data_IF_581767565456
#
_entry.id   IF_581767565456
#
_cell.length_a   1.000
_cell.length_b   1.000
_cell.length_c   1.000
_cell.angle_alpha   90.00
_cell.angle_beta   90.00
_cell.angle_gamma   90.00
#
_symmetry.space_group_name_H-M   'P 1'
#
loop_
_entity.id
_entity.type
_entity.pdbx_description
1 polymer ?
#
# COMPACT_ATOMS: atom_id res chain seq x y z
N UNK A 1 22.91 -6.14 24.62
CA UNK A 1 23.84 -6.12 23.93
C UNK A 1 23.69 -5.86 22.72
N UNK A 2 24.50 -5.03 21.80
CA UNK A 2 24.82 -4.90 20.21
C UNK A 2 25.15 -5.70 19.61
N UNK A 3 24.28 -6.00 18.58
CA UNK A 3 24.89 -7.33 17.52
C UNK A 3 25.08 -6.50 16.63
N UNK A 4 26.15 -7.03 15.69
CA UNK A 4 26.80 -6.55 14.22
C UNK A 4 26.28 -7.94 13.39
N UNK A 5 25.94 -7.74 12.09
CA UNK A 5 25.70 -8.43 11.44
C UNK A 5 26.58 -8.10 10.77
N UNK A 6 27.01 -8.97 9.85
CA UNK A 6 28.10 -8.72 8.81
C UNK A 6 27.48 -9.30 7.64
N UNK A 7 26.71 -8.92 7.11
CA UNK A 7 26.10 -9.51 5.52
C UNK A 7 26.01 -8.17 4.91
N UNK A 8 26.25 -8.13 3.43
CA UNK A 8 26.48 -7.26 2.53
C UNK A 8 24.45 -7.33 2.00
N UNK A 9 24.39 -5.31 2.52
CA UNK A 9 22.59 -4.96 2.33
C UNK A 9 23.15 -4.09 0.87
N UNK A 10 21.47 -4.59 0.24
CA UNK A 10 22.14 -3.72 -1.25
C UNK A 10 20.84 -2.66 -0.78
N UNK A 11 21.05 -1.36 -1.48
CA UNK A 11 20.04 -0.24 -2.02
C UNK A 11 19.59 -0.54 -3.29
N UNK A 12 18.77 0.53 -3.51
CA UNK A 12 18.09 1.00 -5.10
C UNK A 12 19.39 1.12 -6.09
N UNK A 13 20.34 1.85 -5.66
CA UNK A 13 21.42 2.41 -5.86
C UNK A 13 22.83 1.03 -6.22
N UNK A 14 22.70 0.21 -5.68
CA UNK A 14 23.06 -0.73 -5.91
C UNK A 14 22.78 -2.26 -6.94
N UNK A 15 21.67 -1.93 -7.71
CA UNK A 15 21.03 -2.86 -8.31
C UNK A 15 20.17 -2.71 -9.90
N UNK A 16 20.08 -3.48 -10.28
CA UNK A 16 19.39 -3.52 -11.43
C UNK A 16 18.60 -4.76 -11.52
N UNK A 17 17.54 -3.65 -12.51
CA UNK A 17 16.23 -5.01 -13.26
C UNK A 17 17.51 -5.89 -14.28
N UNK A 18 17.10 -7.28 -14.21
CA UNK A 18 17.81 -8.06 -14.89
C UNK A 18 16.58 -7.94 -16.28
N UNK A 19 16.56 -7.79 -17.85
CA UNK A 19 16.13 -8.00 -18.61
C UNK A 19 15.38 -9.33 -18.09
N UNK A 20 13.94 -9.58 -18.81
CA UNK A 20 13.14 -10.76 -18.87
C UNK A 20 12.51 -10.79 -20.32
N UNK A 21 12.56 -11.81 -20.98
CA UNK A 21 11.85 -12.53 -22.19
C UNK A 21 10.40 -12.11 -22.01
N UNK A 22 9.44 -10.94 -23.35
CA UNK A 22 8.46 -10.81 -22.94
C UNK A 22 8.02 -11.18 -24.36
N UNK A 23 6.25 -11.28 -24.21
CA UNK A 23 5.62 -12.08 -25.56
C UNK A 23 5.08 -10.81 -25.86
N UNK A 24 5.00 -9.83 -24.57
CA UNK A 24 3.78 -8.33 -25.07
C UNK A 24 4.29 -7.57 -26.13
N UNK A 25 3.85 -6.96 -26.73
CA UNK A 25 3.92 -6.25 -27.68
C UNK A 25 3.64 -4.47 -27.27
N UNK A 26 2.94 -4.71 -26.40
CA UNK A 26 2.87 -2.94 -26.10
C UNK A 26 2.43 -2.75 -24.63
N UNK A 27 2.84 -1.63 -23.93
CA UNK A 27 2.98 -1.47 -22.90
C UNK A 27 1.32 -1.38 -22.04
N UNK A 28 0.40 -0.94 -23.40
CA UNK A 28 -1.04 -1.15 -22.78
C UNK A 28 -1.83 -2.47 -22.28
N UNK A 29 -0.36 -3.48 -22.83
CA UNK A 29 -0.93 -5.25 -22.99
C UNK A 29 -1.06 -5.30 -21.49
N UNK A 30 0.32 -4.53 -20.48
CA UNK A 30 0.11 -5.55 -18.93
C UNK A 30 -0.94 -4.96 -18.24
N UNK A 31 -0.67 -6.13 -17.65
CA UNK A 31 -2.02 -5.62 -16.60
C UNK A 31 -1.00 -5.76 -14.98
N UNK A 32 -1.09 -4.86 -14.21
CA UNK A 32 -0.89 -4.27 -12.91
C UNK A 32 -1.21 -5.23 -11.61
N UNK A 33 -2.33 -5.68 -12.19
CA UNK A 33 -3.08 -6.35 -11.07
C UNK A 33 -2.48 -7.72 -10.60
N UNK A 34 -2.25 -7.70 -9.03
CA UNK A 34 -1.88 -9.20 -8.35
C UNK A 34 -2.81 -9.29 -7.55
N UNK A 35 -2.74 -10.52 -7.00
CA UNK A 35 -3.62 -10.59 -6.06
C UNK A 35 -2.75 -11.64 -4.40
N UNK A 36 -3.44 -10.92 -3.27
CA UNK A 36 -1.82 -11.56 -2.24
C UNK A 36 -3.04 -12.00 -1.12
N UNK A 37 -2.60 -13.02 -0.65
CA UNK A 37 -3.05 -13.71 1.24
C UNK A 37 -2.04 -13.32 1.91
N UNK A 38 -2.84 -12.26 2.78
CA UNK A 38 -1.73 -12.00 4.34
C UNK A 38 -1.83 -13.24 4.98
N UNK A 39 -0.99 -13.09 6.00
CA UNK A 39 -0.72 -14.13 6.42
C UNK A 39 -1.36 -14.47 7.56
N UNK A 40 -1.54 -13.09 8.53
CA UNK A 40 -2.87 -12.90 9.54
C UNK A 40 -4.30 -12.83 8.61
N UNK A 41 -4.50 -12.60 8.42
CA UNK A 41 -5.80 -12.61 7.10
C UNK A 41 -6.57 -13.23 6.32
N UNK A 42 -7.77 -13.45 6.95
CA UNK A 42 -8.38 -14.76 5.77
C UNK A 42 -8.98 -14.25 4.35
N UNK A 43 -8.45 -12.83 4.67
CA UNK A 43 -9.22 -12.22 2.93
C UNK A 43 -7.75 -12.49 1.63
N UNK A 44 -8.97 -12.43 0.57
CA UNK A 44 -7.54 -12.07 -0.44
C UNK A 44 -7.49 -10.92 -1.43
N UNK A 45 -6.54 -9.74 -0.88
CA UNK A 45 -6.53 -8.53 -1.73
C UNK A 45 -6.14 -8.80 -3.31
N UNK A 46 -6.60 -8.26 -3.58
CA UNK A 46 -6.49 -7.94 -5.17
C UNK A 46 -6.10 -6.31 -5.90
N UNK A 47 -5.57 -5.83 -6.02
CA UNK A 47 -5.19 -4.68 -6.80
C UNK A 47 -3.72 -4.28 -7.44
N UNK A 48 -3.54 -3.22 -7.65
CA UNK A 48 -2.16 -2.94 -8.42
C UNK A 48 -1.26 -2.44 -6.82
N UNK A 49 0.27 -3.48 -6.53
CA UNK A 49 0.48 -3.20 -5.44
C UNK A 49 1.47 -1.90 -5.01
N UNK A 50 0.62 -1.10 -5.04
CA UNK A 50 1.24 0.30 -4.68
C UNK A 50 0.73 0.93 -3.50
N UNK A 51 1.19 1.20 -2.40
CA UNK A 51 0.79 1.64 -0.90
C UNK A 51 1.18 3.63 -0.93
N UNK A 52 0.51 4.15 -1.01
CA UNK A 52 0.72 5.36 -1.02
C UNK A 52 1.49 5.71 0.90
N UNK A 53 2.63 5.82 1.50
CA UNK A 53 2.97 6.11 2.43
C UNK A 53 1.65 7.18 3.67
N UNK A 54 1.69 6.51 4.98
CA UNK A 54 1.22 7.36 5.93
C UNK A 54 1.36 8.50 6.39
N UNK A 55 1.74 9.56 5.48
CA UNK A 55 2.30 11.15 5.87
C UNK A 55 1.46 11.88 5.66
N UNK A 56 1.59 13.11 5.85
CA UNK A 56 0.29 14.36 5.55
C UNK A 56 0.14 14.58 3.85
N UNK A 57 0.40 14.10 3.40
CA UNK A 57 0.16 14.03 1.79
C UNK A 57 -0.82 13.25 1.58
N UNK A 58 -0.83 11.80 2.40
CA UNK A 58 -2.03 10.93 2.15
C UNK A 58 -3.42 11.26 2.84
N UNK A 59 -4.22 12.39 2.64
CA UNK A 59 -5.33 12.26 2.94
C UNK A 59 -6.50 11.39 2.34
N UNK A 60 -8.04 11.73 2.73
CA UNK A 60 -8.97 11.23 2.09
C UNK A 60 -8.68 11.76 0.61
N UNK A 61 -8.31 12.79 -0.16
CA UNK A 61 -8.70 12.52 -1.30
C UNK A 61 -7.72 11.95 -2.32
N UNK A 62 -6.57 12.00 -1.69
CA UNK A 62 -5.96 11.24 -2.34
C UNK A 62 -5.92 9.85 -2.04
N UNK A 63 -6.86 8.92 -1.03
CA UNK A 63 -7.08 7.74 -0.78
C UNK A 63 -8.47 7.23 -1.54
N UNK A 64 -9.36 8.62 -1.88
CA UNK A 64 -10.39 8.28 -3.25
C UNK A 64 -9.51 7.85 -4.41
N UNK A 65 -8.70 8.61 -4.60
CA UNK A 65 -8.15 8.74 -5.85
C UNK A 65 -7.43 7.71 -5.96
N UNK A 66 -6.53 7.09 -5.34
CA UNK A 66 -5.56 5.40 -5.53
C UNK A 66 -7.12 4.54 -5.68
N UNK A 67 -7.65 5.04 -4.19
CA UNK A 67 -8.72 3.76 -4.44
C UNK A 67 -9.42 3.12 -6.50
N UNK A 68 -10.21 4.09 -7.05
CA UNK A 68 -10.09 4.00 -8.43
C UNK A 68 -9.45 3.50 -9.28
N UNK A 69 -7.77 3.44 -8.52
CA UNK A 69 -6.83 3.00 -9.37
C UNK A 69 -6.25 1.12 -8.62
N UNK A 70 -6.94 0.84 -7.57
CA UNK A 70 -7.18 -0.34 -6.86
C UNK A 70 -5.79 -0.39 -6.41
N UNK A 71 -5.31 1.14 -5.78
CA UNK A 71 -4.10 1.01 -5.03
C UNK A 71 -4.52 1.69 -3.50
N UNK A 72 -3.47 1.68 -2.58
CA UNK A 72 -3.89 1.11 -1.27
C UNK A 72 -3.14 3.04 -1.05
N UNK A 73 -4.06 3.46 -0.17
CA UNK A 73 -3.65 4.69 0.47
C UNK A 73 -3.42 3.94 2.09
N UNK A 74 -2.28 4.46 2.82
CA UNK A 74 -2.39 4.48 4.16
C UNK A 74 -2.77 5.77 4.88
N UNK A 75 -3.58 5.57 5.47
CA UNK A 75 -3.79 7.04 6.06
C UNK A 75 -3.01 7.41 7.74
N UNK A 76 -2.51 8.64 7.92
CA UNK A 76 -1.96 8.37 9.00
C UNK A 76 -2.72 8.26 9.92
N UNK A 77 -1.90 8.57 11.54
CA UNK A 77 -2.71 8.40 13.01
C UNK A 77 -3.36 9.46 13.59
N UNK A 78 -3.71 10.50 13.08
CA UNK A 78 -3.70 11.90 13.39
C UNK A 78 -5.14 12.08 13.09
N UNK A 79 -5.74 11.41 12.03
CA UNK A 79 -7.34 11.33 11.69
C UNK A 79 -8.45 11.10 13.61
N UNK A 80 -8.94 11.69 13.92
CA UNK A 80 -9.57 11.28 15.05
C UNK A 80 -11.14 9.91 14.68
N UNK A 81 -11.60 9.26 15.29
CA UNK A 81 -12.60 8.30 14.66
C UNK A 81 -13.31 8.99 14.41
N UNK A 82 -14.16 10.10 14.06
CA UNK A 82 -15.24 10.58 13.65
C UNK A 82 -15.09 10.80 12.38
N UNK A 83 -14.04 10.90 11.81
CA UNK A 83 -13.25 11.68 10.66
C UNK A 83 -13.47 9.99 9.73
N UNK A 84 -12.70 9.14 10.54
CA UNK A 84 -12.60 7.54 9.84
C UNK A 84 -13.84 7.15 9.34
N UNK A 85 -14.72 7.25 10.29
CA UNK A 85 -15.85 6.63 10.38
C UNK A 85 -16.84 7.27 9.22
N UNK A 86 -16.96 8.06 8.87
CA UNK A 86 -17.49 9.27 8.44
C UNK A 86 -17.08 8.86 6.73
N UNK A 87 -15.28 8.87 6.53
CA UNK A 87 -14.69 8.24 5.29
C UNK A 87 -15.48 7.27 4.91
N UNK A 88 -15.58 6.30 5.73
CA UNK A 88 -16.03 4.47 5.51
C UNK A 88 -17.12 4.34 5.13
N UNK A 89 -18.04 5.34 5.75
CA UNK A 89 -19.51 5.45 5.63
C UNK A 89 -19.94 5.73 4.61
N UNK A 90 -19.50 7.02 4.26
CA UNK A 90 -19.11 7.63 2.58
C UNK A 90 -18.62 6.54 1.66
N UNK A 91 -17.55 6.29 1.63
CA UNK A 91 -17.16 5.20 0.41
C UNK A 91 -16.81 4.01 1.25
N UNK A 92 -17.85 3.22 1.69
CA UNK A 92 -17.50 1.83 1.28
C UNK A 92 -16.64 1.34 0.85
N UNK A 93 -16.85 1.61 -0.79
CA UNK A 93 -16.40 0.99 -1.83
C UNK A 93 -14.68 1.05 -1.81
N UNK A 94 -14.56 2.05 -1.17
CA UNK A 94 -12.20 2.37 -0.87
C UNK A 94 -12.13 1.73 0.45
N UNK A 95 -12.62 0.78 1.16
CA UNK A 95 -12.56 0.02 2.79
C UNK A 95 -11.37 -1.02 1.93
N UNK A 96 -11.30 -1.75 0.46
CA UNK A 96 -10.37 -2.46 0.72
C UNK A 96 -9.14 -2.16 0.25
N UNK A 97 -9.19 -0.65 0.14
CA UNK A 97 -8.16 0.08 -0.89
C UNK A 97 -7.24 1.08 0.28
N UNK A 98 -7.44 1.16 1.55
CA UNK A 98 -7.64 1.59 2.66
C UNK A 98 -7.01 1.28 3.88
N UNK A 99 -5.53 1.74 4.44
CA UNK A 99 -5.29 0.63 5.89
C UNK A 99 -5.26 2.25 6.70
N UNK A 100 -5.16 2.04 7.63
CA UNK A 100 -5.17 3.08 8.93
C UNK A 100 -3.98 3.12 9.86
N UNK A 101 -3.70 4.19 9.37
CA UNK A 101 -2.49 4.14 11.14
C UNK A 101 -2.89 4.58 12.33
N UNK A 102 -2.33 2.81 13.23
CA UNK A 102 -2.63 3.36 14.63
C UNK A 102 -1.68 3.38 15.81
N UNK A 103 -1.18 4.06 16.41
CA UNK A 103 -0.63 3.98 17.88
C UNK A 103 -0.11 3.37 18.56
N UNK A 104 1.15 2.62 18.76
CA UNK A 104 1.40 1.08 19.53
C UNK A 104 1.32 1.02 20.72
N UNK A 105 1.70 2.12 21.63
CA UNK A 105 1.83 2.49 22.66
C UNK A 105 -0.11 2.81 23.16
N UNK A 106 0.00 2.40 24.42
CA UNK A 106 -1.14 2.87 25.02
C UNK A 106 -0.97 4.57 25.71
N UNK A 107 -1.55 5.68 25.29
CA UNK A 107 -1.98 6.91 26.30
C UNK A 107 -1.93 6.63 27.16
#
# INVERSE_FOLDING_TARGET
MQKIINEIKLDFNDVLIVPQRSTLTSRSDINLERSFNFYHSPRTWSGIPIICANMSFCSFDMAKSLAKHKMIACLHKYHNVNQLVDYFKSHPENLPYTFVSIGYKKS
#
